data_IF_832999589111
#
_entry.id   IF_832999589111
#
_cell.length_a   1.000
_cell.length_b   1.000
_cell.length_c   1.000
_cell.angle_alpha   90.00
_cell.angle_beta   90.00
_cell.angle_gamma   90.00
#
_symmetry.space_group_name_H-M   'P 1'
#
loop_
_entity.id
_entity.type
_entity.pdbx_description
1 polymer ?
#
# COMPACT_ATOMS: atom_id res chain seq x y z
N UNK A 1 24.95 20.13 -20.30
CA UNK A 1 24.61 18.65 -19.87
C UNK A 1 23.22 18.63 -18.82
N UNK A 2 23.33 19.59 -17.88
CA UNK A 2 22.24 20.07 -16.95
C UNK A 2 20.51 19.97 -17.19
N UNK A 3 20.66 20.35 -18.93
CA UNK A 3 19.78 20.28 -19.64
C UNK A 3 18.79 19.12 -20.23
N UNK A 4 19.68 18.23 -20.67
CA UNK A 4 19.44 16.88 -21.20
C UNK A 4 18.92 15.96 -20.16
N UNK A 5 19.86 15.75 -18.60
CA UNK A 5 19.42 15.07 -17.82
C UNK A 5 18.47 15.91 -17.06
N UNK A 6 17.92 16.98 -16.99
CA UNK A 6 16.71 17.04 -16.73
C UNK A 6 15.64 16.62 -17.06
N UNK A 7 15.36 16.78 -18.48
CA UNK A 7 14.79 16.38 -19.15
C UNK A 7 14.33 14.72 -19.46
N UNK A 8 15.34 13.89 -19.18
CA UNK A 8 15.43 12.67 -18.60
C UNK A 8 14.78 12.26 -17.07
N UNK A 9 14.79 12.83 -16.33
CA UNK A 9 14.37 12.76 -14.86
C UNK A 9 13.20 13.01 -15.09
N UNK A 10 12.29 14.42 -15.83
CA UNK A 10 11.10 15.07 -16.02
C UNK A 10 10.05 13.50 -16.59
N UNK A 11 10.88 12.98 -17.71
CA UNK A 11 10.49 11.86 -18.63
C UNK A 11 10.11 10.72 -17.86
N UNK A 12 10.89 10.32 -17.01
CA UNK A 12 10.96 8.93 -15.92
C UNK A 12 9.56 9.18 -15.13
N UNK A 13 9.88 10.54 -14.63
CA UNK A 13 8.59 11.02 -13.46
C UNK A 13 7.89 10.62 -13.89
N UNK A 14 7.15 11.47 -15.29
CA UNK A 14 5.90 11.47 -15.91
C UNK A 14 5.55 9.78 -15.85
N UNK A 15 6.55 9.19 -16.76
CA UNK A 15 6.25 7.67 -16.97
C UNK A 15 5.96 6.57 -15.65
N UNK A 16 6.25 6.86 -14.37
CA UNK A 16 6.01 6.32 -13.45
C UNK A 16 4.15 6.68 -12.83
N UNK A 17 3.95 8.37 -13.06
CA UNK A 17 2.59 8.72 -13.04
C UNK A 17 2.06 8.18 -13.89
N UNK A 18 2.23 8.28 -14.92
CA UNK A 18 1.61 7.27 -15.75
C UNK A 18 1.13 5.81 -16.05
N UNK A 19 2.45 4.70 -14.68
CA UNK A 19 2.26 3.61 -15.29
C UNK A 19 0.99 3.01 -13.79
N UNK A 20 0.76 4.22 -12.78
CA UNK A 20 -0.05 3.74 -11.35
C UNK A 20 -1.10 4.82 -11.69
N UNK A 21 -2.19 4.05 -12.03
CA UNK A 21 -3.67 4.98 -12.39
C UNK A 21 -4.69 4.16 -11.12
N UNK A 22 -4.76 5.34 -9.97
CA UNK A 22 -5.75 5.15 -9.25
C UNK A 22 -7.49 4.76 -9.69
N UNK A 23 -7.69 3.61 -9.13
CA UNK A 23 -9.07 3.48 -9.72
C UNK A 23 -9.91 3.93 -8.71
N UNK A 24 -9.93 3.86 -7.06
CA UNK A 24 -10.85 4.00 -6.37
C UNK A 24 -10.38 4.17 -4.69
N UNK A 25 -10.93 4.75 -3.84
CA UNK A 25 -10.42 3.83 -2.38
C UNK A 25 -11.34 2.62 -1.94
N UNK A 26 -11.09 2.17 -1.33
CA UNK A 26 -11.85 0.73 -0.99
C UNK A 26 -13.10 1.24 -0.05
N UNK A 27 -14.17 0.68 -0.03
CA UNK A 27 -15.45 1.03 0.52
C UNK A 27 -15.61 0.08 1.46
N UNK A 28 -16.59 0.31 2.69
CA UNK A 28 -17.38 -0.61 3.53
C UNK A 28 -16.37 -1.36 4.19
N UNK A 29 -14.55 -0.08 4.21
CA UNK A 29 -13.16 -0.68 5.37
C UNK A 29 -14.19 -0.65 6.72
N UNK A 30 -13.68 -1.83 7.56
CA UNK A 30 -13.75 -1.72 9.29
C UNK A 30 -12.73 -2.07 10.23
N UNK A 31 -13.10 -1.47 11.11
CA UNK A 31 -11.57 -1.17 12.23
C UNK A 31 -12.00 -2.04 13.70
N UNK A 32 -11.23 -2.57 13.83
CA UNK A 32 -11.64 -2.80 15.71
C UNK A 32 -10.11 -2.81 16.26
N UNK A 33 -10.15 -2.00 17.75
CA UNK A 33 -9.10 -2.04 18.37
C UNK A 33 -8.94 -3.31 19.15
N UNK A 34 -7.67 -3.94 19.29
CA UNK A 34 -7.87 -4.97 20.36
C UNK A 34 -6.48 -5.30 21.54
N UNK A 35 -5.90 -5.98 22.00
CA UNK A 35 -4.91 -5.97 23.20
C UNK A 35 -3.58 -6.13 22.61
N UNK A 36 -4.02 -6.89 21.41
CA UNK A 36 -2.53 -7.37 20.74
C UNK A 36 -2.98 -8.19 19.63
N UNK A 37 -1.42 -9.23 18.99
CA UNK A 37 -1.47 -9.76 18.13
C UNK A 37 -1.79 -11.02 18.42
N UNK A 38 -2.34 -11.84 18.07
CA UNK A 38 -2.92 -13.76 17.76
C UNK A 38 -1.80 -14.40 16.95
N UNK A 39 -0.97 -14.95 17.36
CA UNK A 39 -0.32 -16.06 16.76
C UNK A 39 -0.96 -17.21 15.96
N UNK A 40 -2.04 -17.23 16.16
CA UNK A 40 -3.03 -18.56 15.51
C UNK A 40 -3.80 -18.14 14.14
N UNK A 41 -3.50 -16.57 13.89
CA UNK A 41 -4.43 -16.42 12.92
C UNK A 41 -5.66 -16.45 12.78
N UNK A 42 -6.11 -15.97 13.55
CA UNK A 42 -7.59 -15.94 14.66
C UNK A 42 -7.90 -14.79 14.00
N UNK A 43 -8.99 -14.23 13.51
CA UNK A 43 -9.29 -12.62 13.32
C UNK A 43 -10.64 -12.47 14.80
N UNK A 44 -10.24 -11.17 14.67
CA UNK A 44 -11.16 -10.81 15.44
C UNK A 44 -12.94 -11.34 14.99
N UNK A 45 -14.00 -11.75 16.13
CA UNK A 45 -15.56 -12.25 15.93
C UNK A 45 -15.99 -10.93 15.46
N UNK A 46 -15.88 -9.95 16.61
CA UNK A 46 -16.87 -8.90 16.40
C UNK A 46 -16.15 -7.58 17.15
N UNK A 47 -17.12 -6.87 17.55
CA UNK A 47 -16.50 -5.47 17.65
C UNK A 47 -15.77 -4.40 16.68
N UNK A 48 -16.66 -4.56 15.54
CA UNK A 48 -15.76 -3.82 14.08
C UNK A 48 -16.91 -2.96 14.28
N UNK A 49 -16.52 -1.15 13.59
CA UNK A 49 -16.78 -0.27 13.76
C UNK A 49 -15.92 0.17 12.04
N UNK A 50 -16.98 0.41 11.49
CA UNK A 50 -16.72 1.47 10.12
C UNK A 50 -15.06 2.34 10.09
N UNK A 51 -14.57 1.93 9.25
CA UNK A 51 -13.84 3.05 8.87
C UNK A 51 -13.51 4.06 8.11
N UNK A 52 -14.09 5.36 8.65
CA UNK A 52 -14.19 6.68 7.91
C UNK A 52 -13.13 7.51 7.38
N UNK A 53 -13.26 8.30 6.31
CA UNK A 53 -11.88 8.89 6.01
C UNK A 53 -11.19 9.72 7.03
N UNK A 54 -12.18 9.85 8.32
CA UNK A 54 -11.51 11.21 9.24
C UNK A 54 -11.11 10.29 10.27
N UNK A 55 -11.37 8.48 10.24
CA UNK A 55 -11.15 8.29 11.02
C UNK A 55 -9.26 8.18 11.24
N UNK A 56 -8.85 8.15 12.65
CA UNK A 56 -7.24 8.36 12.87
C UNK A 56 -7.22 6.84 14.02
N UNK A 57 -6.10 5.92 13.72
CA UNK A 57 -5.38 5.14 14.74
C UNK A 57 -4.87 5.88 15.92
N UNK A 58 -5.01 5.71 16.70
CA UNK A 58 -4.80 6.15 18.14
C UNK A 58 -4.29 5.04 18.89
N UNK A 59 -2.91 5.40 20.01
CA UNK A 59 -2.54 4.76 21.05
C UNK A 59 -1.12 4.65 20.91
N UNK A 60 -0.75 4.41 21.89
CA UNK A 60 1.09 3.99 22.44
C UNK A 60 0.61 2.51 22.45
N UNK A 61 1.39 1.68 21.78
CA UNK A 61 2.07 0.12 21.56
C UNK A 61 0.09 -0.18 21.36
N UNK A 62 -0.35 0.08 19.92
CA UNK A 62 -1.53 -0.19 19.75
C UNK A 62 -2.06 -1.06 18.67
N UNK A 63 -2.85 -2.12 18.61
CA UNK A 63 -3.02 -2.52 18.02
C UNK A 63 -4.39 -2.51 17.02
N UNK A 64 -4.50 -2.93 16.33
CA UNK A 64 -5.94 -2.70 15.05
C UNK A 64 -5.78 -3.79 14.27
N UNK A 65 -7.21 -4.23 13.97
CA UNK A 65 -7.50 -5.10 12.91
C UNK A 65 -8.28 -4.38 11.78
N UNK A 66 -8.11 -4.25 10.72
CA UNK A 66 -9.27 -3.76 9.50
C UNK A 66 -9.57 -4.78 8.82
N UNK A 67 -11.11 -5.17 7.96
CA UNK A 67 -10.97 -5.34 7.19
C UNK A 67 -12.15 -5.25 6.33
N UNK A 68 -11.99 -5.46 4.93
CA UNK A 68 -12.64 -5.07 3.83
C UNK A 68 -13.09 -6.43 2.95
N UNK A 69 -13.93 -6.58 2.04
CA UNK A 69 -14.08 -7.37 1.07
C UNK A 69 -14.35 -6.75 -0.29
N UNK A 70 -14.02 -7.12 -1.33
CA UNK A 70 -13.77 -6.15 -2.39
C UNK A 70 -13.89 -7.27 -3.94
N UNK A 71 -13.72 -7.12 -5.08
CA UNK A 71 -13.52 -7.92 -6.29
C UNK A 71 -12.90 -6.88 -6.99
N UNK A 72 -11.41 -7.69 -7.86
CA UNK A 72 -10.49 -6.81 -8.50
C UNK A 72 -11.04 -6.75 -10.30
N UNK A 73 -10.79 -6.19 -10.84
CA UNK A 73 -11.42 -5.57 -12.07
C UNK A 73 -10.98 -6.73 -13.19
N UNK A 74 -11.72 -7.20 -14.23
CA UNK A 74 -11.49 -8.25 -15.11
C UNK A 74 -9.97 -7.88 -15.64
N UNK A 75 -9.39 -9.28 -16.12
CA UNK A 75 -8.15 -8.88 -16.89
C UNK A 75 -7.88 -8.11 -18.01
N UNK A 76 -6.98 -7.39 -18.32
CA UNK A 76 -6.35 -6.88 -19.29
C UNK A 76 -4.89 -6.95 -19.45
N UNK A 77 -4.71 -6.82 -20.77
CA UNK A 77 -3.05 -6.87 -21.52
C UNK A 77 -2.16 -6.27 -20.98
N UNK A 78 -1.15 -6.51 -20.84
CA UNK A 78 -0.11 -5.75 -19.94
C UNK A 78 -0.72 -5.03 -18.74
N UNK A 79 -1.62 -5.35 -17.72
CA UNK A 79 -1.80 -4.73 -16.39
C UNK A 79 -1.97 -5.41 -15.68
N UNK A 80 -1.71 -5.04 -14.51
CA UNK A 80 -1.96 -5.95 -12.99
C UNK A 80 -2.37 -4.94 -11.51
N UNK A 81 -3.33 -5.34 -10.88
CA UNK A 81 -3.52 -4.83 -9.89
C UNK A 81 -2.98 -5.18 -8.53
N UNK A 82 -3.37 -3.57 -7.71
CA UNK A 82 -2.66 -3.90 -7.05
C UNK A 82 -3.75 -2.98 -5.58
N UNK A 83 -3.59 -3.31 -4.35
CA UNK A 83 -3.92 -2.17 -3.32
C UNK A 83 -2.57 -1.67 -2.76
N UNK A 84 -2.67 -0.08 -2.43
CA UNK A 84 -1.60 0.51 -1.82
C UNK A 84 -2.39 1.09 -0.52
N UNK A 85 -1.11 0.47 0.02
CA UNK A 85 -2.01 1.32 1.72
C UNK A 85 -1.02 2.20 2.21
N UNK A 86 -1.56 3.25 3.04
CA UNK A 86 -0.68 4.61 3.07
C UNK A 86 -1.31 4.88 4.33
N UNK A 87 -0.29 4.83 5.58
CA UNK A 87 -0.52 5.84 6.19
C UNK A 87 0.26 7.19 6.93
N UNK A 88 0.42 7.63 5.56
CA UNK A 88 1.07 9.14 5.80
C UNK A 88 2.17 9.12 6.04
N UNK A 89 3.09 8.23 6.14
CA UNK A 89 5.09 8.32 6.66
C UNK A 89 5.65 7.54 6.05
N UNK A 90 5.05 7.35 4.82
CA UNK A 90 5.79 6.85 3.22
C UNK A 90 6.90 7.38 2.96
N UNK A 91 7.99 6.82 2.76
CA UNK A 91 9.48 7.15 2.47
C UNK A 91 10.25 7.52 3.64
N UNK A 92 9.50 7.67 5.44
CA UNK A 92 10.60 7.86 6.31
C UNK A 92 11.32 6.86 6.41
N UNK A 93 12.47 7.46 7.27
CA UNK A 93 13.09 5.66 7.47
C UNK A 93 12.97 6.12 8.86
N UNK A 94 12.55 5.53 9.82
CA UNK A 94 11.79 5.42 10.96
C UNK A 94 11.43 4.01 11.41
N UNK A 95 11.97 3.45 12.64
CA UNK A 95 11.30 2.10 12.80
C UNK A 95 10.19 1.94 14.15
N UNK A 96 9.85 3.11 14.07
CA UNK A 96 8.78 3.62 15.06
C UNK A 96 7.58 3.55 14.14
N UNK A 97 7.56 3.70 12.75
CA UNK A 97 6.12 3.90 11.64
C UNK A 97 5.51 2.61 11.93
N UNK A 98 4.12 2.41 11.72
CA UNK A 98 3.51 1.96 11.53
C UNK A 98 3.66 0.87 10.40
N UNK A 99 3.37 -0.41 11.14
CA UNK A 99 3.63 -1.86 10.68
C UNK A 99 2.31 -3.19 10.31
N UNK A 100 2.00 -3.77 9.46
CA UNK A 100 1.07 -4.44 9.27
C UNK A 100 1.50 -5.78 8.82
N UNK A 101 0.42 -6.82 9.26
CA UNK A 101 0.20 -7.84 7.98
C UNK A 101 -0.96 -7.75 7.20
N UNK A 102 -0.44 -8.09 6.06
CA UNK A 102 -2.47 -8.14 5.27
C UNK A 102 -2.15 -10.04 4.68
N UNK A 103 -3.47 -10.04 5.54
CA UNK A 103 -4.24 -11.09 5.04
C UNK A 103 -5.34 -11.31 3.53
N UNK A 104 -5.27 -12.41 2.86
CA UNK A 104 -6.18 -12.58 1.50
C UNK A 104 -6.97 -13.84 1.74
N UNK A 105 -8.25 -13.86 1.80
CA UNK A 105 -8.94 -15.17 1.93
C UNK A 105 -8.29 -16.22 3.05
N UNK A 106 -7.45 -15.63 4.07
CA UNK A 106 -7.23 -16.81 5.46
C UNK A 106 -6.34 -16.64 5.09
N UNK A 107 -5.28 -16.26 4.06
CA UNK A 107 -3.57 -16.44 3.79
C UNK A 107 -2.43 -15.21 4.20
N UNK A 108 -1.87 -15.23 5.04
CA UNK A 108 -0.72 -14.24 4.78
C UNK A 108 -0.42 -13.82 4.04
N UNK A 109 -0.24 -13.27 3.42
CA UNK A 109 0.01 -12.96 1.94
C UNK A 109 1.65 -11.76 2.30
N UNK A 110 1.87 -10.85 2.94
CA UNK A 110 2.60 -10.05 3.53
C UNK A 110 2.78 -9.16 4.22
N UNK A 111 3.94 -8.37 4.85
CA UNK A 111 3.91 -7.30 5.69
C UNK A 111 3.72 -6.25 4.77
N UNK A 112 3.41 -5.29 5.64
CA UNK A 112 3.39 -4.00 4.93
C UNK A 112 3.94 -2.83 5.99
N UNK A 113 4.55 -1.31 5.65
CA UNK A 113 5.62 -0.69 6.37
C UNK A 113 4.94 0.89 5.28
N UNK A 114 5.90 1.65 6.14
CA UNK A 114 6.02 2.58 5.07
C UNK A 114 6.99 2.89 3.71
N UNK A 115 7.62 1.67 3.50
CA UNK A 115 8.11 1.47 2.13
C UNK A 115 7.28 -0.10 1.57
N UNK A 116 7.03 -0.59 1.74
CA UNK A 116 6.21 -1.61 1.47
C UNK A 116 4.84 -1.45 1.72
N UNK A 117 4.17 -0.95 0.67
CA UNK A 117 3.02 -0.47 0.78
C UNK A 117 2.30 -0.98 -0.21
N UNK A 118 2.56 -1.48 -1.40
CA UNK A 118 1.84 -2.45 -2.29
C UNK A 118 1.57 -3.80 -2.52
N UNK A 119 0.06 -4.03 -2.73
CA UNK A 119 -0.36 -5.87 -2.49
C UNK A 119 -1.06 -5.77 -3.41
N UNK A 120 -0.11 -6.70 -4.68
CA UNK A 120 -0.36 -7.48 -5.49
C UNK A 120 -1.84 -8.54 -5.72
N UNK A 121 -2.58 -8.35 -6.77
CA UNK A 121 -3.73 -8.95 -6.76
C UNK A 121 -4.11 -10.07 -7.96
N UNK A 122 -4.39 -11.00 -7.86
CA UNK A 122 -4.91 -11.42 -9.45
C UNK A 122 -6.14 -10.67 -9.56
N UNK A 123 -6.60 -10.71 -10.79
CA UNK A 123 -7.49 -10.00 -11.39
C UNK A 123 -8.58 -10.85 -11.71
N UNK A 124 -10.14 -10.28 -11.66
CA UNK A 124 -11.23 -11.25 -11.58
C UNK A 124 -11.65 -11.64 -10.75
N UNK A 125 -11.29 -11.72 -8.90
CA UNK A 125 -10.94 -12.31 -7.96
C UNK A 125 -11.62 -11.84 -6.75
N UNK A 126 -12.47 -12.32 -6.11
CA UNK A 126 -13.21 -11.79 -4.96
C UNK A 126 -12.23 -11.84 -3.87
N UNK A 127 -12.12 -10.81 -2.76
CA UNK A 127 -11.44 -11.14 -1.89
C UNK A 127 -12.03 -10.49 -0.56
N UNK A 128 -11.67 -11.53 0.48
CA UNK A 128 -11.71 -11.04 2.21
C UNK A 128 -10.21 -10.56 2.33
N UNK A 129 -10.07 -8.85 2.84
CA UNK A 129 -8.53 -9.06 2.90
C UNK A 129 -8.87 -8.23 4.39
N UNK A 130 -8.06 -8.71 5.39
CA UNK A 130 -8.04 -8.28 6.99
C UNK A 130 -6.57 -8.11 7.02
N UNK A 131 -6.32 -6.69 7.28
CA UNK A 131 -4.88 -6.09 8.12
C UNK A 131 -5.01 -5.93 9.69
N UNK A 132 -3.88 -6.62 10.02
CA UNK A 132 -2.99 -6.01 11.19
C UNK A 132 -2.65 -4.97 10.85
N UNK A 133 -2.69 -4.05 11.97
CA UNK A 133 -1.95 -3.10 11.94
C UNK A 133 -1.07 -2.97 13.61
N UNK A 134 0.23 -2.60 13.72
CA UNK A 134 0.43 -2.13 15.04
C UNK A 134 1.13 -0.73 14.98
N UNK A 135 0.22 -0.21 15.45
CA UNK A 135 1.34 1.36 16.33
C UNK A 135 2.20 1.27 17.41
N UNK A 136 3.60 1.73 17.03
CA UNK A 136 4.44 2.18 17.97
C UNK A 136 4.06 2.94 18.96
N UNK A 137 5.37 3.39 19.81
CA UNK A 137 5.34 4.26 21.07
C UNK A 137 5.45 5.48 20.54
N UNK A 138 5.36 5.86 19.23
CA UNK A 138 5.76 7.39 19.08
C UNK A 138 4.43 7.87 17.89
N UNK A 139 3.57 7.25 17.07
CA UNK A 139 2.53 7.62 16.52
C UNK A 139 1.38 7.51 16.77
N UNK A 140 0.71 8.81 16.41
CA UNK A 140 -0.19 9.16 16.86
C UNK A 140 -1.40 9.46 15.83
N UNK A 141 -2.59 10.08 15.92
CA UNK A 141 -3.24 10.54 14.74
C UNK A 141 -3.10 9.69 13.04
N UNK A 142 -2.69 8.38 13.59
CA UNK A 142 -2.43 8.03 12.07
C UNK A 142 -3.57 7.81 10.96
N UNK A 143 -3.85 8.46 9.60
CA UNK A 143 -4.49 7.77 8.62
C UNK A 143 -4.25 6.81 8.22
N UNK A 144 -5.20 5.82 7.67
CA UNK A 144 -4.81 4.73 6.84
C UNK A 144 -5.91 4.62 5.47
N UNK A 145 -5.24 4.55 4.32
CA UNK A 145 -5.67 4.66 3.14
C UNK A 145 -5.62 3.62 2.64
N UNK A 146 -6.69 2.57 1.90
CA UNK A 146 -6.58 1.31 1.12
C UNK A 146 -7.17 2.00 -0.08
N UNK A 147 -6.37 2.01 -0.91
CA UNK A 147 -7.03 2.52 -2.63
C UNK A 147 -6.47 1.53 -3.78
N UNK A 148 -7.54 0.90 -4.58
CA UNK A 148 -6.78 0.16 -5.36
C UNK A 148 -6.52 0.84 -6.83
N UNK A 149 -5.27 0.43 -7.49
CA UNK A 149 -4.82 1.12 -8.57
C UNK A 149 -4.76 -0.50 -10.12
N UNK A 150 -4.75 0.13 -10.78
CA UNK A 150 -4.18 -0.28 -12.07
C UNK A 150 -2.98 -0.42 -12.36
N UNK A 151 -1.90 -0.76 -12.68
CA UNK A 151 -0.33 -0.82 -12.96
C UNK A 151 -0.43 -1.02 -14.96
N UNK A 152 -0.30 -0.20 -15.48
CA UNK A 152 0.45 -0.45 -16.34
C UNK A 152 2.26 -1.37 -17.19
N UNK A 153 1.92 -2.47 -16.95
CA UNK A 153 3.58 -2.99 -16.67
C UNK A 153 4.28 -2.32 -18.41
N UNK A 154 3.49 -2.20 -19.24
CA UNK A 154 5.12 -1.69 -20.33
C UNK A 154 5.56 -0.07 -19.94
N UNK A 155 4.53 0.92 -19.46
CA UNK A 155 4.97 1.89 -18.78
C UNK A 155 5.88 1.98 -17.57
N UNK A 156 5.49 0.62 -16.65
CA UNK A 156 6.62 0.76 -15.64
C UNK A 156 7.96 0.39 -16.02
N UNK A 157 7.69 -0.93 -16.88
CA UNK A 157 8.88 -1.31 -17.38
C UNK A 157 9.99 -0.46 -18.78
N UNK A 158 8.96 0.78 -18.79
CA UNK A 158 9.87 1.81 -19.52
C UNK A 158 10.59 2.72 -18.42
N UNK A 159 9.68 2.59 -17.66
CA UNK A 159 10.24 3.58 -16.58
C UNK A 159 11.49 3.19 -15.92
N UNK A 160 11.64 2.00 -15.82
CA UNK A 160 12.85 1.33 -14.97
C UNK A 160 13.93 1.21 -16.14
N UNK A 161 13.45 0.92 -17.36
CA UNK A 161 14.50 1.38 -18.37
C UNK A 161 15.28 2.28 -18.92
N UNK A 162 14.54 3.53 -18.06
CA UNK A 162 15.01 4.66 -18.37
C UNK A 162 16.03 5.06 -17.03
N UNK A 163 15.17 5.04 -15.97
CA UNK A 163 15.95 5.36 -14.21
C UNK A 163 16.98 4.99 -13.85
N UNK A 164 16.72 3.33 -14.14
CA UNK A 164 18.31 3.09 -13.43
C UNK A 164 19.41 3.08 -14.11
N UNK A 165 19.54 2.96 -15.55
CA UNK A 165 21.09 3.85 -16.33
C UNK A 165 21.04 5.22 -15.78
N UNK A 166 20.02 5.98 -16.05
CA UNK A 166 20.09 7.59 -15.49
C UNK A 166 20.62 7.97 -13.78
N UNK A 167 20.34 6.88 -12.70
CA UNK A 167 20.37 7.21 -11.27
C UNK A 167 22.23 6.46 -11.36
N UNK A 168 22.04 5.08 -12.24
CA UNK A 168 24.17 5.17 -12.17
C UNK A 168 24.72 6.03 -13.08
N UNK A 169 24.37 6.71 -13.86
CA UNK A 169 25.10 7.80 -14.23
C UNK A 169 25.02 8.98 -13.35
N UNK A 170 24.34 9.15 -12.91
CA UNK A 170 24.39 10.48 -11.78
C UNK A 170 25.17 9.83 -10.81
N UNK A 171 25.90 8.52 -10.70
CA UNK A 171 26.22 8.58 -8.93
C UNK A 171 27.44 8.73 -9.58
N UNK A 172 28.40 8.33 -10.73
CA UNK A 172 29.32 8.62 -11.22
C UNK A 172 29.87 9.81 -11.85
N UNK A 173 28.78 11.13 -11.80
CA UNK A 173 29.63 12.27 -12.05
C UNK A 173 29.36 13.33 -10.81
#
# INVERSE_FOLDING_TARGET
MAFVSEKIRISWQKLNEFAHKKLYDLEGVEYVKTDGYKKDNTFPESGWEPFLPETRMNGRDAHFWLRASFKTPPKKENTSYYIRCTTGFEGQWDGTNPQGLIYLNGDMVQGVDTNHTEIYLEPDTEYTMYNYFYLGLLKNNVPLRMEMYELDENSEKLYYDIRVPYDVAMMHN
#
